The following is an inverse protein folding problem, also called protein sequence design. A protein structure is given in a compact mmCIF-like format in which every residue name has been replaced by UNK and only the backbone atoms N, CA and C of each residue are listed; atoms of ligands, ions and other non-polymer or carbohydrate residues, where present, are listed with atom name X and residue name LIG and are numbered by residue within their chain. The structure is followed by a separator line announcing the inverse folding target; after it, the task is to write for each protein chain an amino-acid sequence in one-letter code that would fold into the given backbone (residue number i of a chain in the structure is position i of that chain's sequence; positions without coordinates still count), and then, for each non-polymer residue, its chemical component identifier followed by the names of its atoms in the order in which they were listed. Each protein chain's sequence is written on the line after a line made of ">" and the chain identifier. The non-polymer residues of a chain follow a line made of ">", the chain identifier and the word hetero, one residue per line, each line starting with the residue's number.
data_IF_248706594843
#
_entry.id   IF_248706594843
#
_cell.length_a   1.000
_cell.length_b   1.000
_cell.length_c   1.000
_cell.angle_alpha   90.00
_cell.angle_beta   90.00
_cell.angle_gamma   90.00
#
_symmetry.space_group_name_H-M   'P 1'
#
loop_
_entity.id
_entity.type
_entity.pdbx_description
1 polymer ?
#
# COMPACT_ATOMS: atom_id res chain seq x y z
N UNK A 1 -18.46 2.90 -13.98
CA UNK A 1 -17.25 1.80 -13.76
C UNK A 1 -17.27 1.01 -13.62
N UNK A 2 -16.31 -0.16 -14.11
CA UNK A 2 -16.81 -1.52 -13.57
C UNK A 2 -15.89 -1.72 -12.13
N UNK A 3 -16.51 -2.73 -11.54
CA UNK A 3 -15.94 -2.78 -9.84
C UNK A 3 -14.87 -3.31 -9.82
N UNK A 4 -13.47 -3.97 -10.89
CA UNK A 4 -12.42 -3.91 -11.06
C UNK A 4 -12.07 -2.29 -11.03
N UNK A 5 -12.18 -1.29 -11.63
CA UNK A 5 -11.54 -0.53 -11.84
C UNK A 5 -11.86 0.60 -10.45
N UNK A 6 -12.79 0.59 -9.95
CA UNK A 6 -13.52 1.36 -8.93
C UNK A 6 -12.75 0.77 -7.53
N UNK A 7 -12.19 -0.97 -7.87
CA UNK A 7 -11.55 -1.14 -6.90
C UNK A 7 -9.91 -0.65 -6.70
N UNK A 8 -9.73 -0.23 -8.14
CA UNK A 8 -8.05 -0.10 -8.40
C UNK A 8 -7.90 1.47 -7.78
N UNK A 9 -8.59 2.16 -8.58
CA UNK A 9 -8.73 3.41 -7.47
C UNK A 9 -8.47 3.74 -6.09
N UNK A 10 -9.61 3.10 -5.56
CA UNK A 10 -9.32 2.98 -3.97
C UNK A 10 -7.51 2.33 -3.39
N UNK A 11 -7.50 1.15 -4.42
CA UNK A 11 -6.43 0.79 -3.69
C UNK A 11 -5.02 1.73 -3.88
N UNK A 12 -5.13 2.28 -5.18
CA UNK A 12 -3.64 3.04 -5.23
C UNK A 12 -4.09 4.31 -4.29
N UNK A 13 -5.29 4.89 -4.14
CA UNK A 13 -4.87 6.20 -3.28
C UNK A 13 -4.56 5.80 -1.45
N UNK A 14 -4.76 4.11 -1.49
CA UNK A 14 -4.48 3.31 0.27
C UNK A 14 -3.24 3.60 0.01
N UNK A 15 -2.68 2.96 -1.36
CA UNK A 15 -1.32 2.80 -1.59
C UNK A 15 -0.43 3.97 -1.23
N UNK A 16 -0.56 5.31 -1.72
CA UNK A 16 0.02 6.45 -1.99
C UNK A 16 -0.32 7.21 -0.72
N UNK A 17 -1.55 7.08 -0.09
CA UNK A 17 -1.76 7.64 1.34
C UNK A 17 -1.07 6.29 2.37
N UNK A 18 0.14 5.78 2.04
CA UNK A 18 0.49 4.69 2.84
C UNK A 18 1.94 4.66 2.56
N UNK A 19 2.76 5.64 1.13
CA UNK A 19 3.70 6.07 0.98
C UNK A 19 4.06 7.08 1.55
N UNK A 20 3.41 7.97 2.31
CA UNK A 20 3.65 9.05 2.85
C UNK A 20 3.47 8.56 4.68
N UNK A 21 2.34 7.81 5.23
CA UNK A 21 2.36 7.27 6.25
C UNK A 21 3.24 7.00 6.86
N UNK A 22 3.69 5.99 6.37
CA UNK A 22 4.92 4.89 6.77
C UNK A 22 6.37 5.09 6.67
N UNK A 23 6.72 6.02 6.02
CA UNK A 23 7.88 6.35 6.02
C UNK A 23 7.46 7.10 7.69
N UNK A 24 7.05 8.03 7.26
CA UNK A 24 6.88 9.16 8.73
C UNK A 24 6.77 8.16 9.99
N UNK A 25 6.50 6.74 10.44
CA UNK A 25 5.82 6.23 11.53
C UNK A 25 7.55 5.27 11.94
N UNK A 26 8.16 4.77 10.34
CA UNK A 26 9.27 4.17 10.86
C UNK A 26 10.26 5.62 10.69
N UNK A 27 10.54 6.40 10.69
CA UNK A 27 11.26 7.88 10.86
C UNK A 27 11.23 8.37 12.28
N UNK A 28 9.95 8.10 12.86
CA UNK A 28 9.51 8.07 14.73
C UNK A 28 10.25 7.42 15.04
N UNK A 29 9.99 5.80 14.68
CA UNK A 29 10.47 4.71 15.34
C UNK A 29 12.07 5.19 15.41
N UNK A 30 13.07 5.78 14.65
CA UNK A 30 14.57 5.53 14.29
C UNK A 30 14.51 6.63 15.38
N UNK A 31 14.08 7.75 15.33
CA UNK A 31 14.33 8.80 15.84
C UNK A 31 14.03 8.93 17.48
N UNK A 32 13.42 7.69 18.20
CA UNK A 32 13.13 7.40 19.50
C UNK A 32 13.61 6.22 19.67
N UNK A 33 14.63 5.87 20.00
CA UNK A 33 15.25 4.56 19.68
C UNK A 33 15.17 3.91 21.06
N UNK A 34 15.55 4.95 22.25
CA UNK A 34 15.81 4.71 23.96
C UNK A 34 14.63 4.13 24.26
N UNK A 35 13.34 4.66 23.85
CA UNK A 35 11.69 4.25 24.37
C UNK A 35 11.24 3.05 24.29
N UNK A 36 10.30 2.58 25.33
CA UNK A 36 10.36 1.37 25.72
C UNK A 36 9.59 0.11 24.36
N UNK A 37 9.29 1.71 23.71
CA UNK A 37 7.67 1.32 22.26
C UNK A 37 8.84 1.15 21.04
N UNK A 38 9.97 0.85 21.07
CA UNK A 38 11.06 1.45 19.56
C UNK A 38 10.51 -0.05 18.51
N UNK A 39 10.95 -0.90 19.68
CA UNK A 39 10.32 -2.04 18.69
C UNK A 39 9.21 -2.44 17.98
N UNK A 40 7.62 -1.93 19.19
CA UNK A 40 6.90 -1.72 18.43
C UNK A 40 6.35 -0.72 17.61
N UNK A 41 6.52 0.49 17.26
CA UNK A 41 6.18 1.33 16.33
C UNK A 41 6.91 1.10 14.82
N UNK A 42 8.48 0.55 15.41
CA UNK A 42 9.25 -0.13 14.26
C UNK A 42 8.76 -1.40 13.19
N UNK A 43 7.61 -2.28 13.92
CA UNK A 43 6.99 -3.25 13.83
C UNK A 43 5.65 -2.82 12.83
N UNK A 44 5.44 -1.68 13.43
CA UNK A 44 4.13 -0.90 13.17
C UNK A 44 4.24 -0.70 11.29
N UNK A 45 5.18 0.22 11.23
CA UNK A 45 5.88 1.23 10.55
C UNK A 45 6.11 -0.30 9.37
N UNK A 46 6.73 -1.35 9.43
CA UNK A 46 7.44 -2.09 8.38
C UNK A 46 6.19 -2.84 7.95
N UNK A 47 5.02 -2.79 8.95
CA UNK A 47 3.87 -3.64 8.28
C UNK A 47 3.23 -2.55 7.20
N UNK A 48 3.74 -1.23 7.41
CA UNK A 48 2.87 -0.35 6.79
C UNK A 48 3.16 -0.07 5.13
N UNK A 49 4.97 -0.11 5.59
CA UNK A 49 5.43 -0.14 4.41
C UNK A 49 5.23 -1.89 3.26
N UNK A 50 4.96 -2.92 3.96
CA UNK A 50 4.43 -3.76 2.99
C UNK A 50 2.96 -3.52 2.55
N UNK A 51 2.14 -3.41 3.50
CA UNK A 51 1.12 -2.66 2.54
C UNK A 51 0.79 -1.47 1.63
N UNK A 52 1.81 -0.80 2.07
CA UNK A 52 1.93 0.09 0.66
C UNK A 52 2.23 -0.66 -0.37
N UNK A 53 3.48 -1.50 -0.63
CA UNK A 53 4.13 -2.43 -1.69
C UNK A 53 2.58 -2.80 -2.29
N UNK A 54 1.81 -3.64 -1.24
CA UNK A 54 0.67 -4.52 -1.87
C UNK A 54 -0.29 -3.97 -2.30
N UNK A 55 -0.85 -2.71 -1.12
CA UNK A 55 -2.10 -1.94 -2.34
C UNK A 55 -1.90 -1.40 -3.46
N UNK A 56 -0.80 -0.70 -3.43
CA UNK A 56 0.04 -0.30 -4.88
C UNK A 56 0.15 -1.38 -6.29
N UNK A 57 0.70 -2.31 -5.88
CA UNK A 57 0.67 -3.24 -6.50
C UNK A 57 -0.75 -3.76 -7.45
N UNK A 58 -1.70 -4.33 -6.18
CA UNK A 58 -3.14 -4.50 -6.28
C UNK A 58 -4.23 -3.72 -7.42
N UNK A 59 -3.92 -2.26 -6.95
CA UNK A 59 -4.27 -1.53 -7.58
C UNK A 59 -4.16 -1.76 -8.64
N UNK A 60 -3.03 -1.15 -9.34
CA UNK A 60 -2.54 -1.10 -10.35
C UNK A 60 -2.88 -2.04 -11.57
N UNK A 61 -3.11 -3.37 -11.06
CA UNK A 61 -3.76 -4.81 -11.83
C UNK A 61 -4.46 -4.73 -11.76
N UNK A 62 -5.84 -4.38 -10.97
CA UNK A 62 -7.37 -3.91 -10.92
C UNK A 62 -7.35 -3.09 -12.01
N UNK A 63 -6.88 -1.59 -12.01
CA UNK A 63 -7.18 -0.33 -13.28
C UNK A 63 -6.76 -1.24 -14.56
N UNK A 64 -5.64 -1.74 -14.71
CA UNK A 64 -5.26 -2.64 -16.23
C UNK A 64 -6.63 -3.77 -16.36
N UNK A 65 -6.81 -4.56 -15.49
CA UNK A 65 -8.01 -5.66 -15.40
C UNK A 65 -9.16 -4.81 -15.72
N UNK A 66 -9.20 -3.31 -15.03
CA UNK A 66 -10.78 -2.66 -15.31
C UNK A 66 -11.11 -2.19 -16.72
N UNK A 67 -9.88 -1.63 -17.34
CA UNK A 67 -9.51 -1.12 -18.29
C UNK A 67 -9.27 -1.99 -19.83
N UNK A 68 -8.58 -2.65 -20.09
CA UNK A 68 -8.34 -3.99 -20.55
C UNK A 68 -8.51 -4.88 -21.02
N UNK A 69 -9.73 -5.48 -19.85
CA UNK A 69 -10.15 -6.93 -20.19
C UNK A 69 -9.05 -7.67 -18.61
N UNK A 70 -9.70 -8.88 -18.08
CA UNK A 70 -8.95 -9.51 -17.43
C UNK A 70 -8.03 -10.08 -18.58
N UNK A 71 -6.41 -10.54 -18.46
CA UNK A 71 -5.17 -10.76 -19.01
C UNK A 71 -5.58 -12.50 -19.61
N UNK A 72 -6.30 -13.24 -18.46
CA UNK A 72 -6.68 -14.98 -18.93
C UNK A 72 -7.48 -14.85 -20.16
N UNK A 73 -8.21 -13.26 -20.92
CA UNK A 73 -9.42 -13.75 -21.62
C UNK A 73 -8.95 -13.28 -22.87
N UNK A 74 -7.61 -13.12 -23.39
CA UNK A 74 -7.20 -12.40 -24.63
C UNK A 74 -5.75 -13.91 -25.12
N UNK A 75 -6.40 -15.00 -25.00
CA UNK A 75 -6.07 -16.23 -25.52
C UNK A 75 -7.53 -16.66 -26.26
#
# INVERSE_FOLDING_TARGET
>A
MNKFLRKGFIQVFIGISLCFIAPVIVSQAFNNQDHPFFVFVLIIGAILLLLAIFYGYRGIVNILNGTLGPKNKLN
#
